data_IF_741114918479
#
_entry.id   IF_741114918479
#
_cell.length_a   1.000
_cell.length_b   1.000
_cell.length_c   1.000
_cell.angle_alpha   90.00
_cell.angle_beta   90.00
_cell.angle_gamma   90.00
#
_symmetry.space_group_name_H-M   'P 1'
#
loop_
_entity.id
_entity.type
_entity.pdbx_description
1 polymer ?
#
# COMPACT_ATOMS: atom_id res chain seq x y z
N UNK A 1 -13.67 24.10 0.58
CA UNK A 1 -14.31 24.42 1.70
C UNK A 1 -12.99 23.88 2.56
N UNK A 2 -12.31 24.86 3.70
CA UNK A 2 -11.36 23.90 4.24
C UNK A 2 -12.65 23.54 5.74
N UNK A 3 -12.12 22.24 6.36
CA UNK A 3 -12.49 21.52 7.38
C UNK A 3 -11.94 22.13 8.56
N UNK A 4 -12.89 22.89 9.72
CA UNK A 4 -12.26 23.19 11.21
C UNK A 4 -12.22 21.36 12.04
N UNK A 5 -11.42 21.57 12.81
CA UNK A 5 -11.32 20.16 13.58
C UNK A 5 -12.05 19.86 14.08
N UNK A 6 -13.30 20.34 14.22
CA UNK A 6 -14.50 19.35 14.66
C UNK A 6 -15.52 18.85 13.47
N UNK A 7 -15.38 19.48 12.58
CA UNK A 7 -15.41 18.74 11.22
C UNK A 7 -14.27 17.74 10.45
N UNK A 8 -13.50 17.82 10.89
CA UNK A 8 -12.66 16.50 10.46
C UNK A 8 -12.52 15.05 11.45
N UNK A 9 -12.84 15.95 12.46
CA UNK A 9 -13.23 14.69 13.71
C UNK A 9 -14.41 13.81 13.65
N UNK A 10 -15.61 14.66 12.88
CA UNK A 10 -16.50 14.27 12.70
C UNK A 10 -16.36 13.47 10.87
N UNK A 11 -15.77 13.52 10.33
CA UNK A 11 -15.71 13.47 9.50
C UNK A 11 -14.58 12.11 9.30
N UNK A 12 -13.98 11.67 9.84
CA UNK A 12 -13.11 10.61 10.55
C UNK A 12 -13.83 9.61 11.08
N UNK A 13 -15.03 10.39 11.86
CA UNK A 13 -15.85 9.42 12.61
C UNK A 13 -16.54 8.72 12.14
N UNK A 14 -17.08 9.11 11.20
CA UNK A 14 -17.96 8.93 10.05
C UNK A 14 -17.08 7.61 8.97
N UNK A 15 -16.36 8.18 8.54
CA UNK A 15 -15.47 7.19 7.68
C UNK A 15 -14.71 5.83 8.35
N UNK A 16 -14.57 6.21 9.77
CA UNK A 16 -14.00 4.83 10.79
C UNK A 16 -15.41 4.11 10.42
N UNK A 17 -17.21 4.41 11.20
CA UNK A 17 -18.24 3.93 11.48
C UNK A 17 -18.30 3.04 9.86
N UNK A 18 -18.16 4.31 9.06
CA UNK A 18 -18.67 3.52 7.56
C UNK A 18 -17.80 2.07 7.04
N UNK A 19 -16.08 2.32 7.06
CA UNK A 19 -15.15 1.38 6.78
C UNK A 19 -15.50 -0.04 8.33
N UNK A 20 -15.76 0.41 9.30
CA UNK A 20 -16.05 -0.93 10.17
C UNK A 20 -16.98 -1.57 10.21
N UNK A 21 -18.29 -1.21 9.35
CA UNK A 21 -19.37 -1.72 8.85
C UNK A 21 -19.47 -2.42 7.89
N UNK A 22 -18.12 -2.42 7.39
CA UNK A 22 -17.56 -3.78 5.64
C UNK A 22 -16.41 -4.29 6.49
N UNK A 23 -15.69 -4.35 7.50
CA UNK A 23 -14.63 -4.37 7.75
C UNK A 23 -14.16 -5.38 7.83
N UNK A 24 -14.39 -6.93 7.80
CA UNK A 24 -14.04 -8.12 7.08
C UNK A 24 -12.64 -7.86 5.73
N UNK A 25 -13.24 -7.10 5.30
CA UNK A 25 -12.10 -7.32 4.12
C UNK A 25 -11.74 -6.23 3.42
N UNK A 26 -11.51 -4.89 3.98
CA UNK A 26 -11.47 -3.97 3.57
C UNK A 26 -10.67 -2.81 4.39
N UNK A 27 -9.11 -2.65 3.74
CA UNK A 27 -8.06 -2.07 4.46
C UNK A 27 -8.10 -0.31 3.78
N UNK A 28 -7.89 0.15 4.98
CA UNK A 28 -8.20 1.59 4.97
C UNK A 28 -6.25 2.26 4.67
N UNK A 29 -6.24 2.91 3.42
CA UNK A 29 -5.18 3.76 3.01
C UNK A 29 -5.59 5.36 3.09
N UNK A 30 -4.06 6.00 3.60
CA UNK A 30 -4.58 7.38 3.63
C UNK A 30 -3.25 7.89 2.66
N UNK A 31 -3.38 8.95 2.24
CA UNK A 31 -1.99 9.48 1.35
C UNK A 31 -2.11 11.09 1.66
N UNK A 32 -0.72 11.87 1.95
CA UNK A 32 -0.95 13.22 2.29
C UNK A 32 0.15 13.60 0.98
N UNK A 33 -0.43 15.17 0.60
CA UNK A 33 0.34 15.85 -0.16
C UNK A 33 0.22 17.10 -0.07
N UNK A 34 1.27 18.03 -0.48
CA UNK A 34 1.37 19.59 -0.04
C UNK A 34 0.81 20.13 -1.62
N UNK A 35 -0.09 20.86 -2.25
CA UNK A 35 0.57 21.50 -2.87
C UNK A 35 -0.59 22.69 -3.54
N UNK A 36 -0.87 23.93 -4.35
CA UNK A 36 -1.60 24.68 -4.62
C UNK A 36 -2.65 23.97 -5.35
N UNK A 37 -2.57 23.41 -6.51
CA UNK A 37 -3.70 23.18 -7.14
C UNK A 37 -4.61 21.86 -6.31
N UNK A 38 -5.57 21.78 -5.90
CA UNK A 38 -6.62 20.94 -5.45
C UNK A 38 -6.97 19.47 -6.03
N UNK A 39 -6.62 19.33 -7.93
CA UNK A 39 -6.56 18.08 -8.60
C UNK A 39 -5.25 17.56 -8.56
N UNK A 40 -4.25 18.44 -8.41
CA UNK A 40 -3.45 17.51 -8.52
C UNK A 40 -2.29 17.15 -7.25
N UNK A 41 -3.08 18.17 -6.51
CA UNK A 41 -2.83 17.99 -5.15
C UNK A 41 -3.40 16.54 -4.28
N UNK A 42 -4.62 15.97 -4.77
CA UNK A 42 -5.42 14.77 -4.31
C UNK A 42 -4.70 14.15 -5.17
N UNK A 43 -4.54 13.98 -6.54
CA UNK A 43 -4.15 12.94 -7.28
C UNK A 43 -2.70 12.30 -6.54
N UNK A 44 -1.58 13.41 -6.16
CA UNK A 44 -0.11 13.25 -5.69
C UNK A 44 -0.68 12.66 -4.13
N UNK A 45 -1.64 13.24 -3.69
CA UNK A 45 -1.43 12.52 -2.12
C UNK A 45 -2.57 10.95 -2.24
N UNK A 46 -3.06 10.69 -3.04
CA UNK A 46 -3.92 9.43 -3.57
C UNK A 46 -2.43 8.10 -3.88
N UNK A 47 -1.61 9.39 -4.83
CA UNK A 47 -0.41 8.12 -5.50
C UNK A 47 0.58 7.83 -4.14
N UNK A 48 0.80 8.93 -3.28
CA UNK A 48 1.58 8.42 -2.25
C UNK A 48 1.06 7.58 -1.00
N UNK A 49 -0.50 7.50 -0.63
CA UNK A 49 -0.92 6.56 -0.45
C UNK A 49 -0.48 4.75 -0.67
N UNK A 50 -1.17 5.28 -2.03
CA UNK A 50 -0.58 3.59 -2.93
C UNK A 50 0.77 3.13 -3.03
N UNK A 51 1.49 3.90 -3.46
CA UNK A 51 3.14 4.35 -2.75
C UNK A 51 3.49 3.43 -1.64
N UNK A 52 3.05 4.08 -0.25
CA UNK A 52 3.42 3.63 1.06
C UNK A 52 2.58 2.23 0.93
N UNK A 53 1.83 1.63 0.37
CA UNK A 53 1.02 0.33 0.41
C UNK A 53 2.60 -0.23 0.07
N UNK A 54 2.34 -0.35 -1.59
CA UNK A 54 3.61 -1.13 -2.34
C UNK A 54 4.61 -0.95 -1.39
N UNK A 55 5.07 0.26 -1.09
CA UNK A 55 6.41 -0.08 0.06
C UNK A 55 6.26 -1.35 1.17
N UNK A 56 5.25 -0.89 1.41
CA UNK A 56 4.75 -2.08 3.09
C UNK A 56 5.15 -3.35 2.53
N UNK A 57 4.44 -3.64 1.22
CA UNK A 57 4.11 -4.77 1.33
C UNK A 57 5.41 -5.44 0.33
N UNK A 58 6.53 -4.92 -0.44
CA UNK A 58 7.42 -5.21 -0.38
C UNK A 58 8.48 -5.60 0.79
N UNK A 59 8.30 -4.63 2.10
CA UNK A 59 9.01 -4.93 2.73
C UNK A 59 8.76 -5.96 4.03
N UNK A 60 7.58 -6.27 4.14
CA UNK A 60 7.34 -7.58 4.68
C UNK A 60 7.81 -8.88 4.02
N UNK A 61 7.84 -8.96 2.53
CA UNK A 61 7.96 -10.07 2.08
C UNK A 61 9.56 -10.16 1.65
N UNK A 62 10.62 -8.88 1.53
CA UNK A 62 11.77 -8.93 1.36
C UNK A 62 12.21 -9.29 2.65
N UNK A 63 11.66 -8.72 4.36
CA UNK A 63 12.12 -9.20 5.44
C UNK A 63 11.98 -10.72 5.70
N UNK A 64 10.63 -11.14 5.05
CA UNK A 64 11.02 -12.37 5.11
C UNK A 64 11.58 -13.24 4.68
N UNK A 65 12.21 -13.06 2.78
CA UNK A 65 12.77 -13.79 2.11
C UNK A 65 14.41 -13.75 3.16
N UNK A 66 15.01 -12.42 3.63
CA UNK A 66 16.05 -12.15 3.98
C UNK A 66 16.06 -13.02 5.36
N UNK A 67 15.24 -13.24 6.42
CA UNK A 67 14.85 -13.74 7.63
C UNK A 67 15.51 -15.30 7.06
N UNK A 68 14.95 -16.06 5.97
CA UNK A 68 15.01 -17.53 5.58
C UNK A 68 16.51 -17.53 4.78
N UNK A 69 17.07 -16.56 3.70
CA UNK A 69 18.14 -16.47 3.98
C UNK A 69 19.44 -16.65 5.07
N UNK A 70 19.17 -16.05 5.75
CA UNK A 70 20.44 -16.13 7.07
C UNK A 70 20.28 -17.49 7.62
N UNK A 71 19.22 -18.67 7.79
CA UNK A 71 18.99 -19.49 8.29
C UNK A 71 18.91 -20.59 7.66
N UNK A 72 19.47 -20.42 6.20
CA UNK A 72 19.34 -21.83 5.19
C UNK A 72 20.15 -21.49 4.53
N UNK A 73 21.60 -22.30 4.08
CA UNK A 73 22.56 -21.95 3.12
C UNK A 73 22.11 -22.09 1.95
N UNK A 74 20.79 -22.68 1.68
CA UNK A 74 20.63 -22.85 0.04
C UNK A 74 19.65 -21.36 -0.47
N UNK A 75 19.58 -20.43 0.74
CA UNK A 75 19.00 -18.97 0.06
C UNK A 75 19.86 -18.86 -0.70
N UNK A 76 18.50 -17.69 -1.27
CA UNK A 76 18.62 -16.79 -2.68
C UNK A 76 19.80 -15.61 -2.13
N UNK A 77 20.69 -15.43 -3.02
CA UNK A 77 21.79 -14.25 -3.01
C UNK A 77 20.78 -12.92 -2.43
N UNK A 78 21.07 -12.08 -1.72
CA UNK A 78 20.67 -10.58 -1.10
C UNK A 78 20.75 -9.83 -2.69
N UNK A 79 21.04 -9.57 -3.82
CA UNK A 79 20.89 -8.85 -5.17
C UNK A 79 19.72 -10.03 -5.80
N UNK A 80 19.52 -11.09 -5.44
CA UNK A 80 18.45 -11.74 -6.28
C UNK A 80 17.05 -11.37 -5.61
N UNK A 81 17.13 -11.12 -4.25
CA UNK A 81 16.15 -10.81 -3.61
C UNK A 81 15.67 -9.33 -3.38
N UNK A 82 16.41 -8.54 -3.76
CA UNK A 82 16.63 -6.94 -3.80
C UNK A 82 16.17 -6.92 -5.16
N UNK A 83 16.20 -7.71 -6.20
CA UNK A 83 15.68 -7.65 -7.78
C UNK A 83 14.33 -7.90 -7.75
N UNK A 84 14.07 -8.73 -7.01
CA UNK A 84 12.74 -9.45 -6.77
C UNK A 84 11.55 -8.51 -5.90
N UNK A 85 12.20 -7.49 -5.19
CA UNK A 85 11.89 -6.86 -4.07
C UNK A 85 10.75 -5.53 -4.94
N UNK A 86 12.28 -5.04 -5.79
CA UNK A 86 12.14 -4.20 -6.31
C UNK A 86 10.83 -4.18 -7.66
N UNK A 87 10.92 -5.74 -8.60
CA UNK A 87 9.95 -5.36 -9.01
C UNK A 87 8.33 -6.04 -8.62
N UNK A 88 8.19 -6.74 -7.89
CA UNK A 88 7.42 -7.28 -6.98
C UNK A 88 6.71 -5.52 -5.95
N UNK A 89 7.24 -4.81 -5.63
CA UNK A 89 7.30 -3.47 -5.28
C UNK A 89 6.01 -2.58 -6.20
N UNK A 90 6.90 -2.76 -7.83
CA UNK A 90 6.83 -2.04 -8.80
C UNK A 90 4.97 -2.56 -9.19
N UNK A 91 5.24 -3.91 -9.45
CA UNK A 91 3.93 -4.64 -9.90
C UNK A 91 2.64 -4.23 -8.73
N UNK A 92 2.90 -4.21 -7.56
CA UNK A 92 1.79 -4.07 -6.86
C UNK A 92 1.25 -2.40 -6.56
N UNK A 93 2.57 -1.72 -7.11
CA UNK A 93 1.73 0.13 -6.99
C UNK A 93 0.51 -0.28 -8.12
N UNK A 94 1.16 -0.56 -9.31
CA UNK A 94 0.89 -0.83 -10.42
C UNK A 94 -1.02 -0.92 -10.24
N UNK A 95 -1.24 -2.20 -9.84
CA UNK A 95 -2.48 -3.17 -9.68
C UNK A 95 -3.07 -2.82 -8.67
N UNK A 96 -2.35 -2.07 -7.31
CA UNK A 96 -3.55 -1.51 -6.65
C UNK A 96 -3.96 -0.14 -6.69
N UNK A 97 -3.12 0.71 -7.62
CA UNK A 97 -3.70 1.98 -8.44
C UNK A 97 -5.10 1.73 -8.73
N UNK A 98 -5.59 0.10 -9.59
CA UNK A 98 -6.82 0.41 -9.99
C UNK A 98 -7.92 -0.38 -9.03
N UNK A 99 -7.76 -0.48 -8.02
CA UNK A 99 -7.74 -1.13 -6.93
C UNK A 99 -9.22 -0.50 -5.84
N UNK A 100 -7.99 0.67 -5.71
CA UNK A 100 -8.43 1.56 -4.27
C UNK A 100 -9.51 2.26 -5.12
N UNK A 101 -10.73 2.32 -3.85
CA UNK A 101 -11.80 3.67 -3.60
C UNK A 101 -11.43 4.90 -2.98
N UNK A 102 -11.45 5.74 -3.63
CA UNK A 102 -11.33 7.24 -3.04
C UNK A 102 -12.31 7.47 -2.17
N UNK A 103 -13.05 7.70 -1.01
CA UNK A 103 -13.78 8.40 -0.02
C UNK A 103 -13.84 9.56 0.30
N UNK A 104 -13.36 10.61 0.51
CA UNK A 104 -13.23 11.47 0.86
C UNK A 104 -11.70 12.06 1.30
N UNK A 105 -11.53 14.19 1.05
CA UNK A 105 -10.50 14.27 0.89
C UNK A 105 -10.56 15.42 2.01
N UNK A 106 -9.61 15.68 2.74
CA UNK A 106 -9.81 16.72 4.06
C UNK A 106 -8.46 17.39 3.23
N UNK A 107 -8.79 19.15 3.79
CA UNK A 107 -7.46 20.09 3.30
C UNK A 107 -7.72 20.73 4.58
N UNK A 108 -6.35 21.43 4.61
CA UNK A 108 -6.40 22.62 5.44
C UNK A 108 -4.87 23.39 5.03
N UNK A 109 -5.05 24.54 5.45
CA UNK A 109 -4.17 25.98 4.77
C UNK A 109 -2.77 25.21 5.71
N UNK A 110 -1.74 25.79 4.60
CA UNK A 110 -0.25 25.36 5.29
C UNK A 110 0.40 25.85 4.23
N UNK A 111 0.65 27.26 5.37
CA UNK A 111 1.80 28.17 4.50
C UNK A 111 1.96 28.80 3.26
N UNK A 112 0.54 29.03 2.66
CA UNK A 112 0.51 29.41 1.40
C UNK A 112 0.13 28.43 0.34
N UNK A 113 0.07 27.38 0.97
CA UNK A 113 -0.39 26.04 -0.02
C UNK A 113 -1.12 25.15 1.11
N UNK A 114 -1.55 23.99 0.20
CA UNK A 114 -2.88 23.36 1.17
C UNK A 114 -2.30 21.78 1.36
N UNK A 115 -2.56 21.43 2.18
CA UNK A 115 -2.31 19.95 2.44
C UNK A 115 -3.75 18.87 2.37
N UNK A 116 -3.33 17.89 1.55
CA UNK A 116 -4.41 17.17 1.24
C UNK A 116 -4.24 15.78 1.61
N UNK A 117 -5.32 15.56 2.02
CA UNK A 117 -5.16 14.08 2.80
C UNK A 117 -6.45 13.38 2.29
N UNK A 118 -6.03 12.22 1.89
CA UNK A 118 -7.17 10.87 0.97
C UNK A 118 -7.56 9.94 1.87
N UNK A 119 -8.34 10.06 1.96
CA UNK A 119 -8.95 8.46 2.43
C UNK A 119 -9.91 7.69 1.36
N UNK A 120 -8.97 6.26 1.41
CA UNK A 120 -9.37 5.38 0.55
C UNK A 120 -9.15 3.83 1.47
N UNK A 121 -10.18 2.61 0.29
CA UNK A 121 -10.15 1.90 0.81
C UNK A 121 -9.68 0.64 -0.62
N UNK A 122 -9.11 -0.59 0.17
CA UNK A 122 -9.31 -1.17 -0.68
C UNK A 122 -9.51 -2.69 -0.42
N UNK A 123 -10.50 -3.13 -1.27
CA UNK A 123 -10.82 -4.89 -1.08
C UNK A 123 -9.72 -5.83 -0.90
N UNK A 124 -9.64 -6.45 0.41
CA UNK A 124 -8.56 -7.07 0.49
C UNK A 124 -8.48 -8.17 -0.46
N UNK A 125 -9.40 -8.95 -0.69
CA UNK A 125 -9.59 -10.42 -1.58
C UNK A 125 -8.69 -10.03 -3.09
N UNK A 126 -9.20 -8.61 -3.64
CA UNK A 126 -8.76 -8.01 -4.35
C UNK A 126 -7.29 -7.67 -4.27
N UNK A 127 -6.78 -7.26 -3.60
CA UNK A 127 -5.08 -6.66 -2.83
C UNK A 127 -4.90 -7.71 -2.98
N UNK A 128 -4.56 -8.94 -2.32
CA UNK A 128 -4.42 -10.24 -2.43
C UNK A 128 -3.83 -10.71 -3.61
N UNK A 129 -5.25 -10.60 -4.34
CA UNK A 129 -4.80 -10.86 -5.87
C UNK A 129 -3.94 -10.65 -6.83
N UNK A 130 -4.01 -9.72 -6.54
CA UNK A 130 -2.79 -8.36 -7.19
C UNK A 130 -1.26 -8.49 -6.57
N UNK A 131 -1.57 -8.81 -5.54
CA UNK A 131 -0.15 -9.51 -4.51
C UNK A 131 0.54 -10.63 -5.30
N UNK A 132 -0.65 -11.59 -5.49
CA UNK A 132 0.30 -12.67 -6.22
C UNK A 132 0.17 -12.98 -7.09
N UNK A 133 -0.33 -12.04 -8.04
CA UNK A 133 0.29 -11.60 -10.05
C UNK A 133 1.45 -10.71 -9.58
N UNK A 134 1.72 -9.95 -9.11
CA UNK A 134 3.05 -9.45 -8.42
C UNK A 134 4.28 -9.97 -8.56
N UNK A 135 3.90 -10.96 -7.59
CA UNK A 135 4.99 -11.64 -6.87
C UNK A 135 5.34 -12.87 -8.31
N UNK A 136 4.09 -13.21 -9.03
CA UNK A 136 4.52 -13.93 -10.33
C UNK A 136 5.27 -13.61 -10.95
N UNK A 137 5.11 -12.11 -11.37
CA UNK A 137 5.72 -11.49 -12.51
C UNK A 137 7.27 -11.10 -12.16
N UNK A 138 7.67 -10.92 -10.19
CA UNK A 138 8.69 -10.82 -10.18
C UNK A 138 9.66 -11.46 -10.42
N UNK A 139 8.94 -13.00 -10.04
CA UNK A 139 9.83 -14.16 -9.57
C UNK A 139 10.47 -14.48 -11.31
N UNK A 140 9.84 -13.89 -12.30
CA UNK A 140 10.13 -14.08 -13.63
C UNK A 140 11.36 -13.20 -14.14
N UNK A 141 10.97 -11.67 -14.06
CA UNK A 141 11.51 -10.30 -14.10
C UNK A 141 12.86 -10.98 -13.36
N UNK A 142 12.92 -11.65 -12.03
CA UNK A 142 14.44 -11.80 -10.87
C UNK A 142 14.98 -13.42 -11.96
N UNK A 143 14.55 -13.71 -12.71
CA UNK A 143 14.68 -14.99 -13.14
C UNK A 143 15.01 -16.10 -11.70
N UNK A 144 14.25 -16.10 -10.91
CA UNK A 144 14.10 -16.81 -9.82
C UNK A 144 13.39 -18.10 -9.84
N UNK A 145 13.38 -19.85 -9.23
CA UNK A 145 12.97 -20.34 -9.37
C UNK A 145 11.60 -20.48 -8.03
N UNK A 146 10.83 -21.67 -8.18
CA UNK A 146 9.65 -21.25 -6.89
C UNK A 146 10.07 -20.81 -5.56
N UNK A 147 8.96 -19.45 -5.13
CA UNK A 147 9.34 -19.56 -3.89
C UNK A 147 9.17 -20.18 -2.66
N UNK A 148 9.68 -20.00 -1.56
CA UNK A 148 9.63 -21.06 -0.51
C UNK A 148 7.80 -20.48 -0.04
N UNK A 149 7.20 -21.85 0.78
CA UNK A 149 5.67 -21.88 0.68
C UNK A 149 5.69 -20.76 2.03
N UNK A 150 6.93 -20.65 2.94
CA UNK A 150 6.58 -18.86 3.95
C UNK A 150 6.58 -17.43 3.40
N UNK A 151 7.57 -17.85 2.10
CA UNK A 151 7.11 -16.32 1.60
C UNK A 151 5.78 -16.34 0.85
N UNK A 152 5.58 -17.33 0.15
CA UNK A 152 3.76 -17.20 -0.64
C UNK A 152 2.68 -16.78 0.26
N UNK A 153 2.77 -17.72 1.35
CA UNK A 153 2.18 -17.10 2.60
C UNK A 153 2.26 -15.79 3.09
N UNK A 154 3.37 -15.18 3.00
CA UNK A 154 3.79 -13.77 3.63
C UNK A 154 2.75 -12.79 2.36
N UNK A 155 3.16 -13.16 1.01
CA UNK A 155 2.43 -12.49 -0.15
C UNK A 155 0.72 -12.48 0.04
N UNK A 156 0.28 -13.41 0.96
CA UNK A 156 -1.24 -13.79 1.03
C UNK A 156 -1.77 -12.95 1.98
N UNK A 157 -0.66 -12.63 3.22
CA UNK A 157 -1.33 -12.71 4.15
C UNK A 157 -1.48 -10.46 4.14
N UNK A 158 -2.46 -9.99 4.90
CA UNK A 158 -2.58 -8.20 4.51
C UNK A 158 -1.61 -7.85 4.96
N UNK A 159 -1.39 -6.40 4.19
CA UNK A 159 -0.17 -5.73 4.30
C UNK A 159 -0.63 -4.94 5.57
N UNK A 160 0.41 -4.88 6.63
CA UNK A 160 0.20 -4.18 7.90
C UNK A 160 0.19 -2.59 7.40
N UNK A 161 -0.32 -1.53 7.96
CA UNK A 161 -0.13 -0.22 7.66
C UNK A 161 -0.03 0.15 9.25
N UNK A 162 0.97 1.10 9.43
CA UNK A 162 0.61 1.70 10.97
C UNK A 162 -0.02 2.45 10.89
N UNK A 163 -0.61 2.56 11.86
CA UNK A 163 -1.08 4.05 11.86
C UNK A 163 -0.64 5.49 11.97
#
# INVERSE_FOLDING_TARGET
MLATASTMEYALTKYRTYVEADEDNHLVLTGIAVGKNPKIGRENAMMNGITSYASRAKAQVVGKMKSIMSSDAEGMSEEEIDKFGAAYEMGVNTKIAGLVKMHFTLVREKGGSKEFQVYMTIDETAAKKARELAAKEAKKKAALNDLSQQVEDFIGDPVEMDE
#
